data_IF_431223264737
#
_entry.id   IF_431223264737
#
_cell.length_a   1.000
_cell.length_b   1.000
_cell.length_c   1.000
_cell.angle_alpha   90.00
_cell.angle_beta   90.00
_cell.angle_gamma   90.00
#
_symmetry.space_group_name_H-M   'P 1'
#
loop_
_entity.id
_entity.type
_entity.pdbx_description
1 polymer ?
#
# COMPACT_ATOMS: atom_id res chain seq x y z
N UNK A 1 3.51 34.54 -13.95
CA UNK A 1 3.29 33.40 -13.28
C UNK A 1 3.65 32.36 -13.32
N UNK A 2 4.11 31.02 -12.60
CA UNK A 2 4.30 29.86 -13.12
C UNK A 2 2.84 29.29 -13.49
N UNK A 3 3.11 28.31 -14.16
CA UNK A 3 2.04 27.41 -14.55
C UNK A 3 1.82 26.35 -13.39
N UNK A 4 0.30 25.85 -13.35
CA UNK A 4 0.54 24.59 -12.42
C UNK A 4 1.18 23.73 -12.59
N UNK A 5 2.01 23.62 -13.85
CA UNK A 5 2.63 22.62 -14.07
C UNK A 5 3.70 22.52 -12.97
N UNK A 6 4.77 23.68 -13.50
CA UNK A 6 5.44 24.07 -12.45
C UNK A 6 5.86 24.08 -11.33
N UNK A 7 4.34 24.54 -10.42
CA UNK A 7 4.23 24.27 -9.31
C UNK A 7 3.86 23.03 -8.31
N UNK A 8 3.29 22.08 -9.37
CA UNK A 8 3.28 20.36 -9.09
C UNK A 8 4.48 20.20 -9.58
N UNK A 9 5.64 20.22 -9.40
CA UNK A 9 6.94 19.69 -9.56
C UNK A 9 6.73 18.36 -7.93
N UNK A 10 6.28 17.41 -8.54
CA UNK A 10 5.83 16.55 -7.20
C UNK A 10 7.06 15.62 -7.25
N UNK A 11 8.34 15.76 -5.79
CA UNK A 11 8.74 14.89 -5.51
C UNK A 11 8.22 13.85 -5.10
N UNK A 12 8.74 12.91 -5.67
CA UNK A 12 8.30 11.71 -6.38
C UNK A 12 9.46 10.71 -5.52
N UNK A 13 10.54 11.66 -4.99
CA UNK A 13 11.38 10.33 -4.47
C UNK A 13 10.66 10.27 -2.90
N UNK A 14 10.24 10.97 -2.45
CA UNK A 14 9.21 10.93 -0.95
C UNK A 14 7.78 10.47 -0.52
N UNK A 15 7.92 9.13 0.11
CA UNK A 15 6.57 8.38 0.01
C UNK A 15 5.66 9.58 1.01
N UNK A 16 4.12 9.48 1.29
CA UNK A 16 3.99 10.04 2.00
C UNK A 16 3.65 9.84 3.37
N UNK A 17 3.75 10.43 4.30
CA UNK A 17 3.91 10.15 5.47
C UNK A 17 2.69 9.19 6.21
N UNK A 18 3.23 8.49 7.37
CA UNK A 18 1.91 7.77 7.81
C UNK A 18 0.78 8.86 8.38
N UNK A 19 1.32 10.08 9.22
CA UNK A 19 0.64 10.69 9.39
C UNK A 19 -0.65 11.28 8.42
N UNK A 20 -0.23 12.06 7.47
CA UNK A 20 -0.93 12.30 6.07
C UNK A 20 -1.66 11.10 5.99
N UNK A 21 -1.76 9.68 5.81
CA UNK A 21 -2.13 8.25 5.27
C UNK A 21 -3.73 8.27 6.65
N UNK A 22 -3.12 8.76 7.60
CA UNK A 22 -3.86 8.51 9.13
C UNK A 22 -4.97 9.63 8.92
N UNK A 23 -4.28 11.42 8.55
CA UNK A 23 -5.22 12.53 8.59
C UNK A 23 -6.37 12.08 7.84
N UNK A 24 -5.93 11.18 6.55
CA UNK A 24 -7.07 11.46 5.63
C UNK A 24 -8.02 10.08 6.04
N UNK A 25 -8.18 9.07 6.68
CA UNK A 25 -8.85 8.26 7.06
C UNK A 25 -9.54 8.71 8.47
N UNK A 26 -9.35 9.11 9.56
CA UNK A 26 -9.37 9.07 10.82
C UNK A 26 -10.67 9.82 10.61
N UNK A 27 -11.70 8.94 11.28
CA UNK A 27 -12.94 9.54 11.53
C UNK A 27 -14.33 9.01 10.20
N UNK A 28 -13.22 8.43 9.07
CA UNK A 28 -14.31 9.07 7.79
C UNK A 28 -14.54 7.62 7.15
N UNK A 29 -13.91 6.19 8.37
CA UNK A 29 -14.26 4.95 7.80
C UNK A 29 -14.70 4.27 9.00
N UNK A 30 -15.89 3.82 9.24
CA UNK A 30 -16.05 3.04 10.09
C UNK A 30 -15.60 2.02 10.77
N UNK A 31 -15.24 1.62 11.74
CA UNK A 31 -14.27 0.29 12.48
C UNK A 31 -12.79 -0.10 11.71
N UNK A 32 -12.49 1.07 11.00
CA UNK A 32 -10.89 1.09 10.37
C UNK A 32 -9.93 1.30 11.80
N UNK A 33 -8.66 0.26 12.15
CA UNK A 33 -8.08 0.49 12.65
C UNK A 33 -6.81 -0.14 12.35
N UNK A 34 -5.72 0.88 12.33
CA UNK A 34 -4.46 0.56 11.21
C UNK A 34 -3.10 0.81 12.17
N UNK A 35 -1.97 0.10 11.83
CA UNK A 35 -0.98 0.34 12.27
C UNK A 35 0.00 0.77 11.28
N UNK A 36 1.52 1.23 11.89
CA UNK A 36 2.38 1.35 10.73
C UNK A 36 3.49 0.65 11.05
N UNK A 37 4.03 -0.04 10.51
CA UNK A 37 5.43 -0.89 10.31
C UNK A 37 6.07 -0.98 9.05
N UNK A 38 7.13 0.33 9.81
CA UNK A 38 8.46 0.46 9.08
C UNK A 38 9.27 -1.06 8.69
N UNK A 39 8.95 -1.50 7.76
CA UNK A 39 9.67 -3.13 7.31
C UNK A 39 11.38 -3.06 8.01
N UNK A 40 12.37 -2.21 7.78
CA UNK A 40 13.49 -2.23 7.36
C UNK A 40 13.79 -1.61 9.16
N UNK A 41 12.85 -1.29 9.71
CA UNK A 41 13.19 -0.80 11.67
C UNK A 41 12.53 -2.04 12.33
N UNK A 42 11.89 -3.21 11.68
CA UNK A 42 11.07 -3.96 12.31
C UNK A 42 12.35 -5.03 13.00
N UNK A 43 11.94 -5.35 14.32
CA UNK A 43 13.07 -5.95 15.49
C UNK A 43 11.85 -7.08 15.45
N UNK A 44 12.50 -8.77 15.78
CA UNK A 44 12.17 -9.77 16.02
C UNK A 44 11.53 -10.51 14.63
N UNK A 45 10.60 -11.70 14.90
CA UNK A 45 10.13 -12.77 13.97
C UNK A 45 8.62 -11.73 13.36
N UNK A 46 8.74 -12.10 12.39
CA UNK A 46 7.41 -11.69 11.70
C UNK A 46 6.61 -12.61 12.12
N UNK A 47 5.29 -12.55 12.99
CA UNK A 47 4.23 -12.48 13.04
C UNK A 47 2.86 -12.08 12.83
N UNK A 48 1.92 -12.09 13.17
CA UNK A 48 -0.13 -11.24 13.39
C UNK A 48 0.25 -10.48 14.16
N UNK A 49 0.87 -10.82 15.50
CA UNK A 49 0.60 -10.09 16.41
C UNK A 49 1.96 -8.96 16.42
N UNK A 50 2.74 -8.98 15.76
CA UNK A 50 4.07 -8.82 15.32
C UNK A 50 4.21 -7.25 14.24
N UNK A 51 3.56 -7.69 13.05
CA UNK A 51 2.78 -6.76 12.18
C UNK A 51 1.24 -6.23 12.31
N UNK A 52 0.64 -6.55 13.12
CA UNK A 52 -0.96 -6.21 12.73
C UNK A 52 -1.67 -5.90 14.26
N UNK A 53 -1.20 -6.30 15.27
CA UNK A 53 -1.28 -6.49 16.83
C UNK A 53 -3.08 -6.35 16.73
N UNK A 54 -3.79 -5.82 16.91
CA UNK A 54 -5.27 -5.82 17.09
C UNK A 54 -5.75 -4.79 15.86
N UNK A 55 -5.08 -4.17 15.28
CA UNK A 55 -5.53 -3.59 13.97
C UNK A 55 -6.11 -4.76 12.56
N UNK A 56 -6.98 -3.89 11.69
CA UNK A 56 -7.38 -4.48 10.62
C UNK A 56 -6.39 -4.46 9.48
N UNK A 57 -5.39 -3.01 9.78
CA UNK A 57 -4.65 -2.67 8.49
C UNK A 57 -3.39 -2.52 9.05
N UNK A 58 -2.18 -3.15 9.03
CA UNK A 58 -1.11 -2.70 8.77
C UNK A 58 -0.38 -1.68 7.63
N UNK A 59 -0.09 -0.64 7.67
CA UNK A 59 0.68 -0.18 6.61
C UNK A 59 1.70 -0.07 6.74
N UNK A 60 2.41 -1.40 5.52
CA UNK A 60 4.15 -1.45 5.41
C UNK A 60 4.68 -0.26 4.89
N UNK A 61 5.83 -0.01 5.35
CA UNK A 61 6.62 0.85 4.45
C UNK A 61 8.00 -0.70 4.05
N UNK A 62 7.97 -0.70 2.71
CA UNK A 62 9.15 -1.13 2.49
C UNK A 62 10.32 -0.82 2.08
N UNK A 63 11.61 -1.17 2.48
CA UNK A 63 12.78 -0.93 1.94
C UNK A 63 12.85 -1.61 0.43
N UNK A 64 12.72 -1.26 -0.94
CA UNK A 64 13.36 -2.27 -1.67
C UNK A 64 14.39 -1.68 -2.61
N UNK A 65 15.12 -3.03 -2.84
CA UNK A 65 16.66 -2.62 -3.93
C UNK A 65 15.94 -2.57 -5.27
N UNK A 66 16.12 -2.05 -6.38
CA UNK A 66 15.66 -2.11 -7.90
C UNK A 66 16.43 -3.17 -8.14
N UNK A 67 16.61 -4.32 -8.95
CA UNK A 67 17.16 -4.97 -9.31
C UNK A 67 18.25 -4.18 -10.38
N UNK A 68 19.74 -4.60 -10.09
CA UNK A 68 20.60 -4.01 -11.35
C UNK A 68 21.12 -2.29 -10.21
N UNK A 69 20.10 -2.40 -9.74
CA UNK A 69 20.48 -0.56 -9.01
C UNK A 69 21.04 -1.12 -7.57
N UNK A 70 22.04 -0.17 -6.86
CA UNK A 70 22.44 0.13 -6.02
C UNK A 70 21.21 0.99 -5.16
N UNK A 71 20.24 1.73 -5.37
CA UNK A 71 19.00 2.94 -5.13
C UNK A 71 18.12 1.82 -4.53
N UNK A 72 18.19 2.40 -3.21
CA UNK A 72 17.06 2.35 -1.90
C UNK A 72 15.61 3.13 -2.74
N UNK A 73 14.44 2.55 -2.53
CA UNK A 73 13.03 2.75 -3.20
C UNK A 73 12.34 2.84 -2.08
N UNK A 74 11.61 3.59 -1.30
CA UNK A 74 10.75 3.07 -0.67
C UNK A 74 9.00 2.98 -1.08
N UNK A 75 8.09 2.00 -0.61
CA UNK A 75 7.07 1.62 -1.10
C UNK A 75 6.46 1.04 -0.25
N UNK A 76 4.75 1.76 -0.50
CA UNK A 76 3.75 1.66 0.24
C UNK A 76 3.14 0.39 -0.11
N UNK A 77 2.94 -1.03 0.96
CA UNK A 77 1.48 -1.61 0.70
C UNK A 77 1.24 -1.81 1.75
N UNK A 78 0.12 -2.72 1.82
CA UNK A 78 -0.66 -3.27 3.47
C UNK A 78 -1.24 -4.52 3.45
N UNK A 79 -0.80 -4.65 4.55
CA UNK A 79 -1.57 -6.06 5.00
C UNK A 79 -3.17 -5.41 6.01
N UNK A 80 -3.69 -6.60 4.94
CA UNK A 80 -5.14 -6.28 5.93
C UNK A 80 -6.11 -7.56 6.41
N UNK A 81 -6.15 -7.72 7.43
CA UNK A 81 -7.59 -8.76 8.08
C UNK A 81 -8.72 -8.30 8.06
N UNK A 82 -9.84 -9.11 7.48
CA UNK A 82 -10.86 -8.78 7.66
C UNK A 82 -12.02 -10.16 7.86
N UNK A 83 -13.11 -10.34 7.80
CA UNK A 83 -14.08 -11.51 8.27
C UNK A 83 -13.42 -12.87 6.98
N UNK A 84 -13.09 -12.23 5.85
CA UNK A 84 -12.54 -13.28 4.66
C UNK A 84 -11.35 -13.34 4.64
N UNK A 85 -10.38 -13.03 5.67
CA UNK A 85 -9.04 -13.33 5.89
C UNK A 85 -8.51 -12.38 5.96
N UNK A 86 -6.61 -12.82 5.72
CA UNK A 86 -5.43 -11.83 5.47
C UNK A 86 -5.10 -11.76 3.94
N UNK A 87 -5.25 -10.38 3.60
CA UNK A 87 -4.89 -10.08 2.15
C UNK A 87 -3.67 -8.95 1.72
N UNK A 88 -2.81 -9.39 1.16
CA UNK A 88 -1.66 -8.58 0.99
C UNK A 88 -2.38 -8.06 -0.42
N UNK A 89 -1.99 -6.62 0.22
CA UNK A 89 -2.13 -6.12 -1.11
C UNK A 89 -0.55 -4.80 -1.46
N UNK A 90 -0.43 -4.81 -2.64
CA UNK A 90 0.42 -4.15 -3.25
C UNK A 90 -0.10 -3.56 -4.53
N UNK A 91 0.38 -2.53 -5.07
CA UNK A 91 -0.87 -1.40 -6.15
C UNK A 91 0.11 -1.68 -7.32
N UNK A 92 1.31 -2.08 -7.09
CA UNK A 92 2.13 -2.75 -8.27
C UNK A 92 2.22 -4.09 -8.43
N UNK A 93 1.43 -5.18 -7.52
CA UNK A 93 1.18 -6.46 -7.52
C UNK A 93 2.71 -7.05 -8.03
N UNK A 94 3.50 -6.87 -6.81
CA UNK A 94 4.90 -7.64 -7.30
C UNK A 94 4.54 -8.82 -7.05
N UNK A 95 4.89 -9.84 -7.68
CA UNK A 95 5.18 -10.95 -7.66
C UNK A 95 5.65 -11.45 -5.89
N UNK A 96 5.61 -12.83 -5.08
CA UNK A 96 6.23 -12.51 -3.92
C UNK A 96 7.46 -13.13 -4.13
N UNK A 97 7.78 -14.05 -5.42
CA UNK A 97 8.75 -14.17 -5.12
C UNK A 97 10.08 -13.12 -5.73
N UNK A 98 9.90 -12.19 -6.42
CA UNK A 98 10.78 -10.89 -6.84
C UNK A 98 10.88 -10.00 -5.76
N UNK A 99 9.54 -9.93 -4.71
CA UNK A 99 9.52 -9.12 -3.32
C UNK A 99 10.67 -10.10 -2.73
N UNK A 100 10.53 -10.89 -2.25
CA UNK A 100 11.91 -11.91 -1.31
C UNK A 100 13.03 -11.04 -2.19
N UNK A 101 13.43 -10.83 -3.25
CA UNK A 101 14.49 -10.30 -3.91
C UNK A 101 15.03 -9.01 -3.31
N UNK A 102 14.19 -8.11 -3.52
CA UNK A 102 14.14 -6.99 -4.04
C UNK A 102 13.97 -6.67 -2.26
N UNK A 103 13.65 -7.10 -0.78
CA UNK A 103 13.66 -6.81 0.41
C UNK A 103 15.16 -7.38 1.22
N UNK A 104 15.84 -7.92 0.53
CA UNK A 104 16.99 -8.60 0.97
C UNK A 104 17.04 -9.18 2.11
N UNK A 105 15.90 -9.90 2.81
CA UNK A 105 15.63 -10.61 4.06
C UNK A 105 15.56 -11.86 4.20
N UNK A 106 16.56 -12.92 3.62
CA UNK A 106 16.56 -13.90 3.13
C UNK A 106 15.18 -15.03 2.44
N UNK A 107 13.83 -14.00 2.28
CA UNK A 107 12.15 -14.49 2.41
C UNK A 107 11.33 -14.56 3.55
N UNK A 108 12.35 -13.52 4.71
CA UNK A 108 11.84 -14.45 5.69
C UNK A 108 10.17 -13.20 5.84
N UNK A 109 10.42 -12.27 5.48
CA UNK A 109 8.50 -11.31 5.02
C UNK A 109 7.96 -12.69 4.27
N UNK A 110 7.64 -12.91 3.13
CA UNK A 110 7.48 -13.82 2.54
C UNK A 110 6.82 -14.86 2.83
N UNK A 111 7.99 -15.63 3.67
CA UNK A 111 7.77 -16.90 4.32
C UNK A 111 6.69 -16.57 5.38
N UNK A 112 6.50 -15.54 6.30
CA UNK A 112 5.45 -14.69 6.74
C UNK A 112 4.32 -14.49 6.46
N UNK A 113 3.75 -13.87 4.87
CA UNK A 113 2.58 -13.76 4.14
C UNK A 113 2.34 -14.90 4.10
N UNK A 114 2.73 -15.96 3.26
CA UNK A 114 2.54 -17.85 3.16
C UNK A 114 1.75 -18.25 4.47
N UNK A 115 2.94 -18.23 5.46
CA UNK A 115 2.28 -18.79 6.96
C UNK A 115 0.90 -18.44 7.45
N UNK A 116 0.90 -16.89 7.05
CA UNK A 116 -1.05 -16.80 7.35
C UNK A 116 -1.88 -16.81 6.18
N UNK A 117 -1.52 -17.19 5.22
CA UNK A 117 -2.03 -17.80 4.20
C UNK A 117 -2.89 -16.19 3.47
N UNK A 118 -1.86 -15.07 3.21
CA UNK A 118 -2.30 -13.81 2.92
C UNK A 118 -2.52 -13.85 1.38
N UNK A 119 -3.19 -13.42 0.92
CA UNK A 119 -3.74 -13.67 -0.46
C UNK A 119 -3.16 -12.17 -1.48
N UNK A 120 -2.38 -12.27 -2.11
CA UNK A 120 -1.37 -11.16 -3.14
C UNK A 120 -2.48 -10.23 -3.77
N UNK A 121 -2.02 -9.46 -4.33
CA UNK A 121 -2.44 -8.60 -5.70
C UNK A 121 -2.50 -9.38 -6.82
N UNK A 122 -3.56 -9.37 -7.59
CA UNK A 122 -2.84 -10.56 -8.66
C UNK A 122 -2.84 -9.25 -10.05
N UNK A 123 -3.44 -7.83 -9.51
CA UNK A 123 -3.32 -7.07 -11.24
C UNK A 123 -2.54 -5.63 -10.58
N UNK A 124 -1.81 -5.29 -11.57
CA UNK A 124 -0.45 -4.34 -11.31
C UNK A 124 -1.70 -3.10 -11.69
N UNK A 125 -1.90 -1.82 -10.90
CA UNK A 125 -2.80 -1.02 -10.77
C UNK A 125 -2.19 0.49 -10.52
N UNK A 126 -1.15 0.15 -10.00
CA UNK A 126 -0.21 1.74 -10.13
C UNK A 126 0.67 1.63 -11.61
N UNK A 127 0.52 2.80 -12.18
CA UNK A 127 1.43 2.84 -13.72
C UNK A 127 2.96 2.64 -13.85
N UNK A 128 3.16 3.28 -13.01
CA UNK A 128 4.54 3.50 -12.58
C UNK A 128 5.25 3.00 -11.64
N UNK A 129 6.33 2.46 -11.17
CA UNK A 129 7.21 2.28 -10.34
C UNK A 129 8.16 3.40 -9.96
N UNK A 130 8.09 4.21 -10.35
CA UNK A 130 8.54 5.39 -10.06
C UNK A 130 7.85 6.42 -9.74
N UNK A 131 6.91 6.19 -9.19
CA UNK A 131 5.99 7.38 -8.80
C UNK A 131 5.87 6.54 -7.29
N UNK A 132 6.78 7.24 -6.39
CA UNK A 132 6.57 6.54 -4.72
C UNK A 132 5.28 7.28 -4.18
N UNK A 133 4.93 8.89 -4.56
CA UNK A 133 3.68 9.24 -3.49
C UNK A 133 2.45 8.14 -4.17
N UNK A 134 2.14 8.20 -5.15
CA UNK A 134 0.85 7.62 -5.57
C UNK A 134 0.55 6.01 -5.05
N UNK A 135 1.85 5.26 -4.49
CA UNK A 135 1.82 3.69 -3.50
C UNK A 135 0.93 3.90 -2.28
N UNK A 136 1.13 5.34 -2.15
CA UNK A 136 0.57 5.63 -0.78
C UNK A 136 -0.67 6.20 -0.68
N UNK A 137 -1.43 6.88 -1.86
CA UNK A 137 -2.78 6.97 -2.69
C UNK A 137 -3.34 5.28 -2.66
N UNK A 138 -2.86 4.82 -3.23
CA UNK A 138 -3.21 3.27 -3.34
C UNK A 138 -3.41 2.76 -1.31
N UNK A 139 -2.77 3.27 -1.03
CA UNK A 139 -2.67 2.28 0.51
C UNK A 139 -3.90 2.89 1.54
N UNK A 140 -4.03 4.52 0.97
CA UNK A 140 -5.43 5.06 1.86
C UNK A 140 -6.76 4.47 1.11
N UNK A 141 -6.56 4.45 -0.49
CA UNK A 141 -7.90 3.89 -0.73
C UNK A 141 -7.91 2.24 -0.60
N UNK A 142 -7.39 1.89 -0.45
CA UNK A 142 -6.93 0.05 0.11
C UNK A 142 -8.04 -0.15 1.40
N UNK A 143 -6.90 1.03 2.31
CA UNK A 143 -7.45 0.95 4.12
C UNK A 143 -9.20 1.35 3.86
N UNK A 144 -9.46 2.22 3.11
CA UNK A 144 -10.47 2.87 3.55
C UNK A 144 -11.73 1.49 3.04
N UNK A 145 -11.17 0.61 2.15
CA UNK A 145 -12.07 -0.62 2.26
C UNK A 145 -11.74 -2.00 2.29
N UNK A 146 -11.18 -1.81 3.81
CA UNK A 146 -10.14 -3.05 4.21
C UNK A 146 -11.32 -3.88 4.48
N UNK A 147 -12.38 -3.98 4.70
CA UNK A 147 -13.62 -5.07 4.35
C UNK A 147 -13.79 -5.71 3.13
N UNK A 148 -12.89 -5.27 1.93
CA UNK A 148 -13.29 -6.23 1.03
C UNK A 148 -12.01 -6.95 0.90
N UNK A 149 -11.93 -8.14 -0.07
CA UNK A 149 -11.06 -8.98 -0.38
C UNK A 149 -10.04 -7.97 -1.64
N UNK A 150 -9.16 -8.67 -2.29
CA UNK A 150 -8.16 -7.61 -3.15
C UNK A 150 -9.12 -7.63 -4.69
N UNK A 151 -9.85 -8.84 -4.96
CA UNK A 151 -10.43 -9.24 -6.14
C UNK A 151 -11.85 -8.36 -6.10
N UNK A 152 -12.76 -8.03 -4.88
CA UNK A 152 -13.19 -7.27 -4.78
C UNK A 152 -13.10 -5.88 -4.78
N UNK A 153 -12.04 -5.05 -4.33
CA UNK A 153 -11.66 -4.25 -3.95
C UNK A 153 -10.95 -3.73 -5.71
N UNK A 154 -10.41 -4.70 -6.48
CA UNK A 154 -9.94 -3.85 -8.26
C UNK A 154 -11.23 -4.31 -8.66
N UNK A 155 -12.42 -4.92 -8.24
CA UNK A 155 -13.52 -4.58 -9.22
C UNK A 155 -14.31 -3.21 -8.82
N UNK A 156 -14.11 -2.72 -7.76
CA UNK A 156 -14.72 -1.37 -6.62
C UNK A 156 -14.19 -0.22 -7.55
N UNK A 157 -12.39 -0.19 -7.70
CA UNK A 157 -11.90 0.83 -7.96
C UNK A 157 -12.17 1.09 -9.51
N UNK A 158 -11.80 0.12 -10.19
CA UNK A 158 -12.09 -0.11 -11.67
C UNK A 158 -13.41 -0.03 -12.27
N UNK A 159 -14.56 0.38 -11.49
CA UNK A 159 -15.87 0.27 -11.95
C UNK A 159 -16.02 1.35 -12.54
N UNK A 160 -15.32 2.96 -12.22
CA UNK A 160 -15.83 3.89 -13.09
C UNK A 160 -14.70 3.93 -14.26
N UNK A 161 -15.51 3.92 -15.23
CA UNK A 161 -14.87 4.01 -16.41
C UNK A 161 -14.20 5.27 -17.54
N UNK A 162 -13.36 5.34 -18.19
CA UNK A 162 -12.72 6.45 -18.97
C UNK A 162 -11.57 7.25 -17.87
N UNK A 163 -11.37 6.73 -17.15
CA UNK A 163 -10.47 7.40 -15.86
C UNK A 163 -9.21 6.02 -15.83
N UNK A 164 -7.91 6.80 -15.69
CA UNK A 164 -6.67 5.73 -15.41
C UNK A 164 -6.74 5.57 -13.91
N UNK A 165 -6.67 4.60 -13.36
CA UNK A 165 -6.95 4.08 -11.79
C UNK A 165 -5.71 5.28 -10.98
N UNK A 166 -4.80 5.70 -11.27
CA UNK A 166 -4.02 6.23 -10.44
C UNK A 166 -4.61 8.04 -10.38
N UNK A 167 -5.25 8.34 -11.54
CA UNK A 167 -6.25 9.52 -11.45
C UNK A 167 -7.38 9.17 -10.08
N UNK A 168 -8.07 7.92 -10.91
CA UNK A 168 -8.97 7.76 -9.81
C UNK A 168 -8.83 8.07 -8.06
N UNK A 169 -7.88 7.26 -7.15
CA UNK A 169 -7.34 7.05 -6.08
C UNK A 169 -6.79 8.82 -6.02
N UNK A 170 -6.08 9.58 -6.31
CA UNK A 170 -5.74 11.22 -6.30
C UNK A 170 -6.72 11.69 -6.49
N UNK A 171 -8.34 11.46 -6.97
CA UNK A 171 -9.19 12.12 -6.72
C UNK A 171 -10.16 12.10 -5.34
N UNK A 172 -10.08 10.51 -5.06
CA UNK A 172 -10.60 9.71 -3.94
C UNK A 172 -9.81 10.63 -3.07
N UNK A 173 -8.57 10.56 -2.68
CA UNK A 173 -8.50 11.19 -1.61
C UNK A 173 -7.81 13.05 -1.93
N UNK A 174 -8.10 13.44 -2.79
CA UNK A 174 -8.29 14.61 -2.75
C UNK A 174 -9.76 15.31 -2.02
N UNK A 175 -10.83 14.98 -2.69
CA UNK A 175 -12.34 15.21 -1.79
C UNK A 175 -12.78 14.61 -0.52
N UNK A 176 -11.81 13.57 -0.35
CA UNK A 176 -12.06 12.73 0.98
C UNK A 176 -13.03 11.74 0.46
N UNK A 177 -12.46 10.87 0.92
CA UNK A 177 -13.21 9.23 0.96
C UNK A 177 -14.44 9.46 1.81
N UNK A 178 -15.75 9.29 1.14
CA UNK A 178 -17.02 9.62 1.88
C UNK A 178 -17.27 7.75 1.61
N UNK A 179 -17.17 7.57 2.91
CA UNK A 179 -17.70 6.40 3.45
C UNK A 179 -18.68 5.96 4.86
#
# INVERSE_FOLDING_TARGET
MSTLGEELKVDENTPISFADITKQLQGRVHGLSMVYVDLVNHKGEYTPHSILGRHNVAAILLTVVVPGSTSKQRHWACLVKNSKGFFWFDSLAIPMAFLSKMLKDDGKFVKFLKSIGAKPSTRVLQENRKKIRTCGLWLICRAAKYKLSNAEFVRWILSIRGTHPDRTVATLCYFGMST
#
